data_IF_823330248630
#
_entry.id   IF_823330248630
#
_cell.length_a   1.000
_cell.length_b   1.000
_cell.length_c   1.000
_cell.angle_alpha   90.00
_cell.angle_beta   90.00
_cell.angle_gamma   90.00
#
_symmetry.space_group_name_H-M   'P 1'
#
loop_
_entity.id
_entity.type
_entity.pdbx_description
1 polymer ?
#
# COMPACT_ATOMS: atom_id res chain seq x y z
N UNK A 1 -1.92 21.85 -9.79
CA UNK A 1 -0.85 21.18 -8.33
C UNK A 1 -0.67 21.97 -7.54
N UNK A 2 -0.79 21.79 -6.25
CA UNK A 2 -0.39 22.35 -5.32
C UNK A 2 1.08 21.35 -4.39
N UNK A 3 2.11 21.89 -3.91
CA UNK A 3 2.67 21.46 -3.44
C UNK A 3 3.63 22.10 -2.42
N UNK A 4 4.11 21.47 -1.39
CA UNK A 4 4.58 21.89 -0.33
C UNK A 4 5.67 20.76 0.41
N UNK A 5 7.31 21.89 0.56
CA UNK A 5 8.04 20.74 1.18
C UNK A 5 8.24 21.29 2.51
N UNK A 6 8.60 20.09 3.16
CA UNK A 6 8.28 20.26 5.10
C UNK A 6 9.54 19.38 5.77
N UNK A 7 10.60 20.46 6.21
CA UNK A 7 11.43 19.40 7.23
C UNK A 7 10.19 18.47 8.16
N UNK A 8 10.66 17.04 8.08
CA UNK A 8 9.17 16.54 9.30
C UNK A 8 10.07 15.94 10.53
N UNK A 9 11.68 16.04 10.42
CA UNK A 9 12.24 15.24 11.53
C UNK A 9 13.75 15.26 11.57
N UNK A 10 14.59 15.18 12.21
CA UNK A 10 16.17 14.88 12.09
C UNK A 10 16.29 13.41 13.18
N UNK A 11 16.63 12.74 12.07
CA UNK A 11 17.17 11.55 12.36
C UNK A 11 18.97 11.37 13.36
N UNK A 12 19.11 10.00 13.73
CA UNK A 12 20.40 9.88 14.42
C UNK A 12 20.57 9.09 13.75
N UNK A 13 21.26 9.05 12.56
CA UNK A 13 21.43 7.82 11.78
C UNK A 13 22.80 6.89 12.11
N UNK A 14 23.68 7.08 12.99
CA UNK A 14 24.99 6.53 13.46
C UNK A 14 23.97 5.19 14.49
N UNK A 15 22.88 5.48 15.24
CA UNK A 15 22.63 5.02 16.12
C UNK A 15 21.23 3.88 15.15
N UNK A 16 21.00 4.04 14.19
CA UNK A 16 19.72 3.48 13.37
C UNK A 16 20.75 2.22 12.55
N UNK A 17 20.33 0.97 12.43
CA UNK A 17 20.11 0.07 11.64
C UNK A 17 19.36 -0.64 10.94
N UNK A 18 19.98 -0.82 9.58
CA UNK A 18 19.29 -1.42 8.82
C UNK A 18 19.35 -3.26 8.91
N UNK A 19 17.78 -3.44 8.87
CA UNK A 19 18.13 -5.20 9.41
C UNK A 19 17.25 -5.42 8.34
N UNK A 20 17.51 -6.86 7.65
CA UNK A 20 17.02 -7.58 6.62
C UNK A 20 16.53 -8.92 7.10
N UNK A 21 14.89 -8.55 7.14
CA UNK A 21 14.05 -9.92 7.77
C UNK A 21 13.52 -11.03 6.30
N UNK A 22 13.91 -12.28 6.85
CA UNK A 22 13.15 -13.49 5.96
C UNK A 22 12.47 -13.86 6.40
N UNK A 23 10.46 -13.82 5.43
CA UNK A 23 9.97 -14.03 6.19
C UNK A 23 10.02 -15.71 5.67
N UNK A 24 9.15 -16.73 6.28
CA UNK A 24 9.24 -18.16 5.81
C UNK A 24 7.67 -18.11 4.93
N UNK A 25 7.82 -18.64 3.77
CA UNK A 25 6.61 -18.75 2.70
C UNK A 25 5.87 -19.88 3.05
N UNK A 26 6.58 -21.20 3.87
CA UNK A 26 6.35 -22.13 3.90
C UNK A 26 5.37 -22.32 5.12
N UNK A 27 5.45 -21.56 6.11
CA UNK A 27 4.57 -21.59 6.86
C UNK A 27 3.38 -20.83 6.94
N UNK A 28 2.16 -21.68 7.36
CA UNK A 28 0.56 -20.83 7.61
C UNK A 28 0.29 -21.11 6.00
N UNK A 29 0.68 -21.71 5.09
CA UNK A 29 0.44 -21.62 3.12
C UNK A 29 0.62 -20.20 2.81
N UNK A 30 1.72 -19.51 3.60
CA UNK A 30 1.74 -17.98 3.34
C UNK A 30 2.14 -17.46 1.43
N UNK A 31 2.89 -18.64 0.96
CA UNK A 31 3.07 -18.67 -0.54
C UNK A 31 1.76 -18.50 -1.58
N UNK A 32 0.71 -18.78 -0.82
CA UNK A 32 -0.51 -18.36 -1.95
C UNK A 32 -0.89 -16.79 -1.36
N UNK A 33 -0.65 -16.14 -0.66
CA UNK A 33 -0.82 -14.99 -0.86
C UNK A 33 0.32 -13.99 -0.32
N UNK A 34 1.67 -13.71 -0.27
CA UNK A 34 2.82 -13.24 -0.10
C UNK A 34 3.09 -11.73 0.13
N UNK A 35 2.65 -11.03 -1.12
CA UNK A 35 2.36 -9.27 -0.90
C UNK A 35 1.22 -9.03 0.85
N UNK A 36 0.54 -9.69 0.22
CA UNK A 36 -1.47 -9.77 1.27
C UNK A 36 -0.11 -9.91 2.93
N UNK A 37 0.39 -10.98 3.13
CA UNK A 37 1.27 -11.58 4.56
C UNK A 37 2.43 -10.45 4.71
N UNK A 38 3.37 -10.26 3.75
CA UNK A 38 4.32 -9.45 4.09
C UNK A 38 3.60 -7.72 4.45
N UNK A 39 2.69 -7.04 3.86
CA UNK A 39 2.15 -6.25 4.02
C UNK A 39 1.42 -6.26 5.20
N UNK A 40 0.69 -7.58 5.81
CA UNK A 40 0.20 -7.35 7.36
C UNK A 40 1.23 -7.36 8.28
N UNK A 41 2.43 -8.36 8.09
CA UNK A 41 3.48 -8.72 9.09
C UNK A 41 4.05 -7.28 9.20
N UNK A 42 4.35 -6.33 8.22
CA UNK A 42 5.18 -5.08 8.99
C UNK A 42 4.01 -3.86 9.55
N UNK A 43 2.75 -4.35 9.02
CA UNK A 43 1.70 -3.52 10.08
C UNK A 43 2.04 -4.14 11.45
N UNK A 44 1.81 -5.40 11.56
CA UNK A 44 2.04 -6.09 12.90
C UNK A 44 3.76 -5.98 13.36
N UNK A 45 4.40 -5.77 13.29
CA UNK A 45 5.90 -4.99 13.34
C UNK A 45 5.31 -3.61 14.24
N UNK A 46 4.59 -2.58 12.70
CA UNK A 46 4.81 -1.22 13.38
C UNK A 46 4.11 -1.21 14.77
N UNK A 47 3.10 -1.40 14.81
CA UNK A 47 1.99 -1.69 15.76
C UNK A 47 3.07 -2.00 17.40
N UNK A 48 3.87 -2.91 17.19
CA UNK A 48 4.61 -3.61 17.87
C UNK A 48 5.82 -2.19 18.65
N UNK A 49 5.91 -1.55 17.84
CA UNK A 49 6.58 -0.60 18.05
C UNK A 49 6.27 0.92 18.47
N UNK A 50 5.05 1.03 18.21
CA UNK A 50 3.83 1.90 18.30
C UNK A 50 3.85 2.83 19.40
N UNK A 51 4.76 2.37 20.85
CA UNK A 51 4.93 2.95 22.02
C UNK A 51 6.43 3.18 22.29
N UNK A 52 7.09 2.41 21.60
CA UNK A 52 8.83 2.20 21.89
C UNK A 52 9.99 2.97 20.75
N UNK A 53 9.90 4.02 20.79
CA UNK A 53 10.63 5.21 20.01
C UNK A 53 10.78 4.34 18.41
N UNK A 54 9.23 4.03 18.32
CA UNK A 54 8.73 3.57 16.60
C UNK A 54 9.92 2.84 15.59
N UNK A 55 9.72 2.56 14.53
CA UNK A 55 10.42 2.00 13.60
C UNK A 55 9.92 2.44 11.96
N UNK A 56 11.30 2.71 11.09
CA UNK A 56 10.61 2.48 9.81
C UNK A 56 10.63 0.95 9.11
N UNK A 57 10.10 0.98 8.21
CA UNK A 57 9.81 -0.64 7.94
C UNK A 57 9.01 -0.44 6.09
N UNK A 58 9.28 -1.49 5.04
CA UNK A 58 9.00 -1.54 3.99
C UNK A 58 9.36 -3.42 3.41
N UNK A 59 8.12 -3.45 2.83
CA UNK A 59 8.56 -5.04 2.20
C UNK A 59 9.31 -4.81 0.86
N UNK A 60 10.06 -5.79 0.43
CA UNK A 60 10.87 -6.03 -0.05
C UNK A 60 10.52 -6.12 -1.81
N UNK A 61 10.54 -6.59 -2.57
CA UNK A 61 10.28 -6.58 -4.31
C UNK A 61 10.28 -8.06 -4.64
N UNK A 62 10.61 -8.76 -3.36
CA UNK A 62 11.17 -10.16 -3.66
C UNK A 62 9.61 -10.92 -3.19
N UNK A 63 9.09 -10.07 -2.31
CA UNK A 63 7.62 -10.63 -1.46
C UNK A 63 7.94 -11.40 -0.42
N UNK A 64 9.23 -11.58 -0.23
CA UNK A 64 9.84 -12.40 0.92
C UNK A 64 10.45 -11.77 2.19
N UNK A 65 10.88 -10.56 1.77
CA UNK A 65 11.77 -10.16 2.82
C UNK A 65 11.31 -9.19 3.39
N UNK A 66 11.75 -8.32 4.66
CA UNK A 66 10.96 -7.24 4.89
C UNK A 66 12.25 -6.27 5.44
N UNK A 67 12.37 -5.03 5.08
CA UNK A 67 13.50 -4.14 5.57
C UNK A 67 12.51 -3.02 6.13
N UNK A 68 13.92 -3.68 7.41
CA UNK A 68 13.48 -2.54 8.81
C UNK A 68 14.28 -1.81 8.90
N UNK A 69 14.19 -0.45 9.59
CA UNK A 69 15.10 0.84 10.01
C UNK A 69 14.77 0.72 11.72
N UNK A 70 15.74 0.84 12.42
CA UNK A 70 14.94 0.69 14.19
C UNK A 70 16.42 0.93 14.49
N UNK A 71 16.38 1.60 15.96
CA UNK A 71 17.42 1.52 17.14
C UNK A 71 18.11 -0.16 17.51
N UNK A 72 19.55 -0.05 17.38
CA UNK A 72 20.45 -1.58 18.20
C UNK A 72 19.38 -2.40 19.10
N UNK A 73 19.22 -1.24 20.37
CA UNK A 73 18.76 -1.60 21.00
C UNK A 73 17.71 -2.48 21.09
N UNK A 74 16.47 -1.91 20.32
CA UNK A 74 14.96 -2.50 20.25
C UNK A 74 15.56 -3.52 19.58
N UNK A 75 16.24 -4.19 18.73
CA UNK A 75 16.14 -5.57 18.23
C UNK A 75 16.61 -6.65 19.43
N UNK A 76 16.35 -5.84 21.00
CA UNK A 76 16.50 -7.29 21.85
C UNK A 76 15.42 -7.04 22.35
N UNK A 77 14.45 -6.29 22.46
CA UNK A 77 12.84 -6.58 22.69
C UNK A 77 11.90 -7.94 22.59
N UNK A 78 11.73 -7.62 24.12
CA UNK A 78 10.76 -9.28 24.11
C UNK A 78 9.68 -9.51 23.19
N UNK A 79 9.22 -8.53 23.22
CA UNK A 79 8.11 -8.59 22.03
C UNK A 79 8.24 -9.03 20.76
N UNK A 80 9.24 -8.04 20.36
CA UNK A 80 9.85 -8.05 18.81
C UNK A 80 9.99 -9.67 18.55
N UNK A 81 11.30 -9.91 19.37
CA UNK A 81 11.62 -11.69 19.65
C UNK A 81 10.70 -12.94 19.49
N UNK A 82 9.93 -12.58 20.46
CA UNK A 82 8.56 -13.52 20.97
C UNK A 82 8.03 -13.01 18.97
N UNK A 83 7.86 -12.25 18.77
CA UNK A 83 6.55 -12.08 17.05
C UNK A 83 7.78 -12.66 16.17
N UNK A 84 8.95 -12.46 16.15
CA UNK A 84 9.57 -12.66 14.86
C UNK A 84 9.50 -14.72 15.45
N UNK A 85 9.81 -15.15 16.25
CA UNK A 85 9.97 -16.55 16.36
C UNK A 85 8.23 -17.33 16.13
N UNK A 86 7.44 -16.93 16.64
CA UNK A 86 5.70 -17.29 16.45
C UNK A 86 5.41 -17.06 14.64
N UNK A 87 5.67 -16.05 14.59
CA UNK A 87 6.03 -15.53 13.10
C UNK A 87 6.79 -16.07 12.04
N UNK A 88 7.69 -16.82 12.43
CA UNK A 88 9.08 -17.68 11.51
C UNK A 88 9.44 -16.71 10.76
N UNK A 89 10.10 -15.19 11.31
CA UNK A 89 10.55 -14.73 10.65
C UNK A 89 12.04 -14.39 11.20
N UNK A 90 13.23 -14.74 10.17
CA UNK A 90 14.89 -14.52 10.78
C UNK A 90 15.38 -13.31 10.14
N UNK A 91 16.22 -12.68 10.77
CA UNK A 91 17.05 -11.96 10.70
C UNK A 91 18.26 -12.30 9.58
N UNK A 92 18.19 -11.97 8.11
CA UNK A 92 19.08 -12.54 7.59
C UNK A 92 20.19 -12.00 7.18
N UNK A 93 20.37 -10.48 7.59
CA UNK A 93 21.65 -9.57 7.61
C UNK A 93 21.10 -8.70 8.38
N UNK A 94 21.90 -7.29 9.26
CA UNK A 94 22.08 -6.64 9.35
C UNK A 94 23.21 -5.40 8.78
N UNK A 95 23.08 -4.24 8.74
CA UNK A 95 24.48 -3.46 7.93
C UNK A 95 23.96 -1.75 8.95
N UNK A 96 24.84 -0.88 8.52
CA UNK A 96 24.55 0.32 8.94
C UNK A 96 23.33 0.97 7.99
N UNK A 97 22.99 1.67 8.56
CA UNK A 97 21.79 2.89 7.56
C UNK A 97 22.51 3.60 7.10
N UNK A 98 21.59 3.69 5.69
CA UNK A 98 22.06 4.45 4.99
C UNK A 98 20.58 5.52 4.52
N UNK A 99 20.70 6.77 3.69
CA UNK A 99 19.41 7.83 3.50
C UNK A 99 18.88 6.96 2.47
N UNK A 100 19.06 6.19 1.22
CA UNK A 100 17.95 5.41 0.46
C UNK A 100 17.20 4.26 1.33
N UNK A 101 17.80 3.68 2.21
CA UNK A 101 17.27 2.77 3.21
C UNK A 101 16.03 3.38 3.57
N UNK A 102 16.24 4.94 4.99
CA UNK A 102 15.35 5.36 5.05
C UNK A 102 14.05 6.01 4.27
N UNK A 103 14.35 6.86 3.24
CA UNK A 103 13.79 7.06 2.07
C UNK A 103 12.70 5.95 1.36
N UNK A 104 13.21 4.95 1.65
CA UNK A 104 11.96 3.64 1.19
C UNK A 104 11.10 3.58 2.16
N UNK A 105 12.07 2.86 3.44
CA UNK A 105 10.84 2.65 4.36
C UNK A 105 10.19 3.56 4.96
N UNK A 106 10.66 4.99 5.19
CA UNK A 106 9.74 5.97 5.37
C UNK A 106 8.35 6.17 4.37
N UNK A 107 8.95 5.82 3.05
CA UNK A 107 7.52 5.74 1.99
C UNK A 107 6.91 4.81 2.28
N UNK A 108 6.82 3.72 2.90
CA UNK A 108 6.01 2.47 3.41
C UNK A 108 5.37 2.94 4.68
N UNK A 109 6.52 3.47 5.51
CA UNK A 109 5.48 3.72 7.34
C UNK A 109 4.82 4.57 7.18
N UNK A 110 5.26 5.62 6.04
CA UNK A 110 4.03 7.46 6.30
C UNK A 110 2.53 6.38 5.85
N UNK A 111 2.83 5.88 4.55
CA UNK A 111 1.51 5.71 3.55
C UNK A 111 0.54 4.45 5.18
N UNK A 112 1.15 3.43 5.41
CA UNK A 112 0.65 2.90 6.78
C UNK A 112 0.03 3.95 7.78
N UNK A 113 0.43 5.19 8.29
CA UNK A 113 0.07 6.00 9.56
C UNK A 113 -1.12 7.02 8.65
N UNK A 114 -0.49 6.98 8.06
CA UNK A 114 -1.92 8.16 6.43
C UNK A 114 -3.17 7.29 6.58
N UNK A 115 -3.28 6.44 6.31
CA UNK A 115 -4.10 5.60 5.59
C UNK A 115 -5.26 4.63 7.38
N UNK A 116 -4.63 4.82 8.14
CA UNK A 116 -5.38 4.84 9.42
C UNK A 116 -6.64 6.23 9.31
N UNK A 117 -6.28 6.78 8.71
CA UNK A 117 -6.70 8.25 8.64
C UNK A 117 -7.12 8.47 7.76
N UNK A 118 -7.34 7.59 6.77
CA UNK A 118 -8.24 7.21 5.47
C UNK A 118 -7.73 7.85 4.26
N UNK A 119 -6.12 8.38 4.38
CA UNK A 119 -5.96 8.87 3.65
C UNK A 119 -5.18 7.72 2.68
N UNK A 120 -4.48 8.08 1.43
CA UNK A 120 -3.54 7.25 0.62
C UNK A 120 -3.98 5.95 0.32
N UNK A 121 -5.42 5.91 0.43
CA UNK A 121 -5.91 4.31 -0.15
C UNK A 121 -5.61 3.72 -1.35
N UNK A 122 -5.16 4.80 -2.35
CA UNK A 122 -4.63 4.27 -3.73
C UNK A 122 -3.17 4.06 -3.25
N UNK A 123 -2.43 3.55 -4.24
CA UNK A 123 -0.99 3.54 -4.18
C UNK A 123 -0.11 4.64 -4.76
N UNK A 124 -0.58 5.78 -4.42
CA UNK A 124 -0.11 6.76 -5.85
C UNK A 124 0.75 8.04 -4.59
N UNK A 125 1.17 8.04 -5.53
CA UNK A 125 2.85 8.57 -4.92
C UNK A 125 2.62 10.04 -4.24
N UNK A 126 1.52 10.92 -3.37
CA UNK A 126 1.69 11.82 -3.29
C UNK A 126 2.49 12.61 -2.50
N UNK A 127 3.50 12.18 -1.64
CA UNK A 127 4.63 12.39 -0.74
C UNK A 127 5.68 11.80 -1.53
N UNK A 128 6.46 12.55 -1.39
CA UNK A 128 8.25 12.17 -1.46
C UNK A 128 9.31 12.48 -0.41
N UNK A 129 9.81 11.36 0.47
CA UNK A 129 10.91 11.55 1.35
C UNK A 129 12.22 11.84 0.89
N UNK A 130 12.84 12.39 1.35
CA UNK A 130 14.49 12.55 1.25
C UNK A 130 15.03 13.08 2.42
N UNK A 131 15.57 12.15 2.89
CA UNK A 131 16.89 11.84 3.89
C UNK A 131 18.33 12.38 3.30
N UNK A 132 18.93 13.31 4.29
CA UNK A 132 20.01 13.69 3.61
C UNK A 132 20.89 13.21 4.76
N UNK A 133 22.52 12.70 4.19
CA UNK A 133 23.30 12.19 4.91
C UNK A 133 23.58 13.10 6.39
N UNK A 134 23.19 13.95 6.54
CA UNK A 134 23.16 14.74 8.07
C UNK A 134 21.99 13.93 9.30
N UNK A 135 20.86 13.25 8.38
CA UNK A 135 20.07 13.13 9.01
C UNK A 135 18.38 13.53 9.04
N UNK A 136 18.61 14.97 8.44
CA UNK A 136 17.35 15.48 8.40
C UNK A 136 16.65 15.13 7.02
N UNK A 137 15.43 15.13 7.35
CA UNK A 137 14.32 14.34 6.28
C UNK A 137 13.58 15.65 5.95
N UNK A 138 13.29 16.03 4.89
CA UNK A 138 12.21 16.33 3.89
C UNK A 138 11.57 15.14 3.25
N UNK A 139 10.21 16.12 3.37
CA UNK A 139 9.18 15.15 2.78
C UNK A 139 8.09 16.57 1.71
N UNK A 140 8.18 16.31 0.48
CA UNK A 140 7.32 16.88 -0.72
C UNK A 140 6.30 16.54 -0.71
N UNK A 141 5.05 16.88 -0.37
CA UNK A 141 3.41 16.84 -0.51
C UNK A 141 2.94 17.71 -2.18
N UNK A 142 2.21 16.48 -2.68
CA UNK A 142 1.83 16.94 -3.81
C UNK A 142 0.38 16.48 -3.90
N UNK A 143 -0.53 17.71 -4.12
CA UNK A 143 -1.84 17.38 -4.45
C UNK A 143 -2.37 17.70 -5.96
N UNK A 144 -2.72 16.49 -6.40
CA UNK A 144 -3.59 16.40 -7.98
C UNK A 144 -4.73 15.98 -7.79
N UNK A 145 -5.54 17.12 -8.65
CA UNK A 145 -6.89 16.07 -9.14
C UNK A 145 -7.08 15.73 -9.95
N UNK A 146 -7.09 14.03 -10.20
CA UNK A 146 -6.81 12.84 -11.25
C UNK A 146 -8.22 12.63 -11.47
N UNK A 147 -8.18 12.03 -12.60
CA UNK A 147 -9.89 11.63 -13.36
C UNK A 147 -9.29 9.57 -13.44
N UNK A 148 -10.52 9.16 -12.99
CA UNK A 148 -10.03 7.68 -12.91
C UNK A 148 -11.60 7.25 -13.78
N UNK A 149 -11.72 6.54 -14.53
CA UNK A 149 -12.94 5.52 -14.86
C UNK A 149 -13.08 4.25 -14.61
N UNK A 150 -13.32 3.95 -14.10
CA UNK A 150 -13.91 2.27 -14.08
C UNK A 150 -14.14 1.70 -15.51
N UNK A 151 -12.97 0.05 -15.77
CA UNK A 151 -13.95 -0.13 -17.23
C UNK A 151 -14.89 -0.40 -16.66
N UNK A 152 -15.72 -0.53 -17.80
CA UNK A 152 -17.56 -0.53 -18.63
C UNK A 152 -17.57 -1.49 -19.32
N UNK A 153 -18.54 -1.93 -19.46
CA UNK A 153 -18.96 -3.39 -20.79
C UNK A 153 -18.58 -2.43 -21.84
N UNK A 154 -19.20 -1.32 -21.69
CA UNK A 154 -19.26 -0.46 -23.57
C UNK A 154 -17.83 -0.52 -24.10
N UNK A 155 -17.30 -0.11 -22.98
CA UNK A 155 -15.78 -0.36 -23.85
C UNK A 155 -15.25 -2.42 -24.47
N UNK A 156 -15.70 -2.89 -24.35
CA UNK A 156 -15.82 -4.09 -25.10
C UNK A 156 -16.39 -4.29 -26.57
N UNK A 157 -15.46 -4.88 -27.29
CA UNK A 157 -16.41 -5.61 -28.46
C UNK A 157 -17.60 -5.93 -28.35
N UNK A 158 -18.62 -5.68 -29.41
CA UNK A 158 -20.02 -6.38 -29.02
C UNK A 158 -19.80 -8.20 -29.37
N UNK A 159 -19.25 -8.87 -29.49
CA UNK A 159 -18.34 -10.12 -29.48
C UNK A 159 -18.34 -10.23 -27.77
N UNK A 160 -17.60 -9.56 -27.03
CA UNK A 160 -17.06 -9.52 -25.67
C UNK A 160 -18.08 -9.35 -24.87
N UNK A 161 -19.23 -8.88 -24.91
CA UNK A 161 -20.36 -8.41 -23.94
C UNK A 161 -21.41 -9.39 -23.79
N UNK A 162 -21.76 -9.33 -22.60
CA UNK A 162 -23.23 -10.23 -22.05
C UNK A 162 -23.64 -10.34 -22.99
N UNK A 163 -24.25 -11.26 -23.54
CA UNK A 163 -25.48 -10.83 -24.86
C UNK A 163 -26.73 -12.25 -23.92
N UNK A 164 -26.58 -12.72 -23.02
CA UNK A 164 -27.65 -13.15 -22.27
C UNK A 164 -27.69 -13.14 -20.97
N UNK A 165 -28.69 -12.30 -20.20
CA UNK A 165 -29.24 -12.13 -19.05
C UNK A 165 -28.62 -13.74 -17.84
N UNK A 166 -28.61 -14.54 -18.46
CA UNK A 166 -28.34 -15.99 -17.68
C UNK A 166 -27.02 -16.23 -17.61
N UNK A 167 -26.49 -15.51 -18.36
CA UNK A 167 -24.75 -15.80 -18.67
C UNK A 167 -24.06 -15.24 -17.18
N UNK A 168 -23.63 -16.19 -16.38
CA UNK A 168 -23.04 -15.98 -15.55
C UNK A 168 -21.28 -15.72 -15.73
N UNK A 169 -20.79 -15.83 -16.59
CA UNK A 169 -19.28 -15.58 -17.08
C UNK A 169 -19.08 -16.01 -18.28
N UNK A 170 -17.90 -14.87 -18.43
CA UNK A 170 -17.89 -14.70 -20.36
C UNK A 170 -16.39 -14.88 -20.62
N UNK A 171 -15.65 -15.46 -21.08
CA UNK A 171 -14.35 -15.28 -21.77
C UNK A 171 -13.96 -14.38 -22.75
N UNK A 172 -13.33 -12.99 -22.74
CA UNK A 172 -13.37 -11.78 -23.76
C UNK A 172 -12.03 -11.77 -24.26
N UNK A 173 -11.62 -11.10 -25.46
CA UNK A 173 -10.35 -11.21 -25.72
C UNK A 173 -9.48 -10.10 -25.28
N UNK A 174 -8.32 -10.59 -24.81
CA UNK A 174 -7.40 -9.86 -23.69
C UNK A 174 -7.56 -8.59 -24.05
N UNK A 175 -7.99 -7.92 -22.93
CA UNK A 175 -7.79 -6.43 -22.71
C UNK A 175 -6.70 -5.46 -21.86
N UNK A 176 -5.97 -4.56 -22.02
CA UNK A 176 -4.66 -4.00 -20.90
C UNK A 176 -5.78 -2.98 -20.32
N UNK A 177 -5.74 -3.48 -19.10
CA UNK A 177 -6.25 -2.52 -17.98
C UNK A 177 -5.28 -2.09 -16.90
N UNK A 178 -5.38 -1.10 -15.89
CA UNK A 178 -4.99 -0.70 -14.62
C UNK A 178 -5.94 -1.07 -13.64
N UNK A 179 -5.56 -1.70 -12.51
CA UNK A 179 -5.89 -2.33 -11.39
C UNK A 179 -5.27 -1.24 -10.38
N UNK A 180 -6.75 -0.89 -9.16
CA UNK A 180 -6.38 -0.44 -8.18
C UNK A 180 -6.16 -1.41 -7.00
N UNK A 181 -5.37 -1.29 -5.98
CA UNK A 181 -5.25 0.19 -5.46
C UNK A 181 -3.84 0.39 -5.83
N UNK A 182 -2.97 -0.67 -6.31
CA UNK A 182 -1.83 -0.73 -6.77
C UNK A 182 -1.36 0.63 -8.35
N UNK A 183 -2.07 -0.02 -9.00
CA UNK A 183 -2.32 0.45 -10.51
C UNK A 183 -1.27 -0.30 -11.09
N UNK A 184 -1.39 -1.44 -10.91
CA UNK A 184 -0.43 -2.53 -11.68
C UNK A 184 -1.13 -3.23 -13.09
N UNK A 185 -0.76 -2.81 -13.95
CA UNK A 185 -0.83 -3.13 -15.52
C UNK A 185 -0.95 -5.08 -15.55
N UNK A 186 -2.39 -5.13 -16.29
CA UNK A 186 -2.45 -6.47 -16.33
C UNK A 186 -4.22 -7.08 -17.47
N UNK A 187 -4.16 -7.75 -17.87
CA UNK A 187 -5.19 -8.25 -18.89
C UNK A 187 -6.59 -8.97 -18.48
N UNK A 188 -7.46 -8.30 -18.55
CA UNK A 188 -9.12 -9.19 -18.66
C UNK A 188 -8.81 -9.81 -19.56
N UNK A 189 -8.94 -10.97 -19.03
CA UNK A 189 -9.41 -12.30 -19.85
C UNK A 189 -10.85 -12.78 -19.73
N UNK A 190 -11.69 -12.48 -18.83
CA UNK A 190 -12.93 -13.15 -18.58
C UNK A 190 -13.53 -12.21 -17.57
N UNK A 191 -15.09 -12.01 -17.36
CA UNK A 191 -15.89 -11.67 -16.93
C UNK A 191 -17.09 -12.30 -15.72
N UNK A 192 -16.95 -11.92 -14.74
CA UNK A 192 -18.37 -12.94 -14.19
C UNK A 192 -19.42 -11.73 -13.90
N UNK A 193 -20.75 -12.28 -13.47
CA UNK A 193 -22.03 -11.39 -12.74
C UNK A 193 -21.85 -11.61 -11.29
N UNK A 194 -21.22 -12.60 -11.04
CA UNK A 194 -20.99 -13.02 -9.51
C UNK A 194 -19.71 -13.55 -9.59
N UNK A 195 -19.00 -13.40 -8.45
CA UNK A 195 -17.82 -13.75 -7.38
C UNK A 195 -17.93 -15.63 -7.85
N UNK A 196 -16.84 -16.42 -8.56
CA UNK A 196 -17.40 -17.49 -9.52
C UNK A 196 -17.03 -18.48 -8.21
N UNK A 197 -17.47 -19.74 -8.22
CA UNK A 197 -17.00 -20.53 -7.08
C UNK A 197 -15.66 -21.09 -7.13
N UNK A 198 -14.45 -20.80 -8.34
CA UNK A 198 -13.50 -21.01 -8.28
C UNK A 198 -12.47 -20.21 -7.38
N UNK A 199 -12.90 -18.99 -6.94
CA UNK A 199 -12.66 -17.44 -6.85
C UNK A 199 -11.91 -18.39 -5.42
N UNK A 200 -10.94 -17.41 -5.12
CA UNK A 200 -10.27 -17.79 -3.58
C UNK A 200 -11.51 -16.76 -2.46
N UNK A 201 -12.21 -16.18 -3.37
CA UNK A 201 -13.09 -15.54 -2.20
C UNK A 201 -14.39 -16.33 -2.41
N UNK A 202 -14.98 -16.69 -1.59
CA UNK A 202 -16.70 -17.42 -0.91
C UNK A 202 -17.51 -16.43 -1.16
N UNK A 203 -17.03 -15.07 -0.79
CA UNK A 203 -18.58 -13.80 -1.06
C UNK A 203 -17.43 -12.60 -1.16
N UNK A 204 -18.75 -11.46 -1.53
CA UNK A 204 -18.24 -10.23 -1.54
C UNK A 204 -17.65 -9.17 -0.18
N UNK A 205 -18.15 -9.93 1.40
CA UNK A 205 -17.53 -9.32 2.44
C UNK A 205 -16.28 -10.24 2.42
N UNK A 206 -15.73 -11.16 2.02
CA UNK A 206 -14.30 -11.88 2.60
C UNK A 206 -13.46 -10.85 1.31
N UNK A 207 -13.96 -10.72 0.12
CA UNK A 207 -13.35 -10.02 -0.58
C UNK A 207 -13.49 -8.34 0.15
N UNK A 208 -13.89 -7.40 0.89
CA UNK A 208 -13.56 -6.72 1.53
C UNK A 208 -13.09 -6.31 2.57
N UNK A 209 -12.70 -7.52 3.07
CA UNK A 209 -11.78 -7.63 4.18
C UNK A 209 -11.06 -8.19 3.63
N UNK A 210 -10.22 -9.04 2.53
CA UNK A 210 -9.27 -8.70 1.76
C UNK A 210 -8.39 -7.70 1.39
N UNK A 211 -9.21 -6.75 0.84
CA UNK A 211 -8.98 -5.52 0.71
C UNK A 211 -8.74 -4.74 1.26
N UNK A 212 -9.02 -5.08 2.00
CA UNK A 212 -9.10 -3.73 3.48
C UNK A 212 -7.89 -3.96 4.56
N UNK A 213 -7.75 -5.19 4.83
CA UNK A 213 -6.64 -6.17 5.57
C UNK A 213 -4.86 -5.86 4.24
N UNK A 214 -5.17 -6.15 2.99
CA UNK A 214 -4.31 -6.63 2.45
C UNK A 214 -3.48 -4.67 1.70
N UNK A 215 -4.23 -4.36 1.49
CA UNK A 215 -4.30 -3.09 0.61
C UNK A 215 -4.49 -1.65 1.15
N UNK A 216 -5.70 -1.71 2.17
CA UNK A 216 -5.81 -0.28 3.15
C UNK A 216 -6.84 -0.18 2.12
N UNK A 217 -7.70 -0.55 1.15
CA UNK A 217 -8.28 -0.08 0.55
C UNK A 217 -9.80 -0.36 0.28
N UNK A 218 -10.90 -0.01 0.96
CA UNK A 218 -11.97 -0.32 1.41
C UNK A 218 -12.54 -0.17 0.28
N UNK A 219 -13.61 -1.17 -0.27
CA UNK A 219 -14.82 -1.12 -1.19
C UNK A 219 -16.02 -0.79 -1.19
N UNK A 220 -16.78 -0.32 -1.55
CA UNK A 220 -18.05 -0.05 -1.94
C UNK A 220 -18.71 -0.98 -0.54
N UNK A 221 -19.97 -0.78 -0.01
CA UNK A 221 -20.76 -1.43 0.84
C UNK A 221 -21.33 -2.55 -0.13
N UNK A 222 -22.35 -2.15 -1.29
CA UNK A 222 -23.05 -3.42 -2.26
C UNK A 222 -21.62 -4.10 -3.14
N UNK A 223 -22.09 -5.42 -3.36
CA UNK A 223 -21.28 -6.10 -4.69
C UNK A 223 -21.23 -5.06 -5.92
N UNK A 224 -20.60 -4.83 -6.58
CA UNK A 224 -20.94 -4.54 -7.91
C UNK A 224 -21.56 -5.93 -8.97
N UNK A 225 -22.28 -5.47 -10.22
CA UNK A 225 -22.79 -6.33 -10.71
C UNK A 225 -21.98 -7.13 -11.68
N UNK A 226 -20.75 -6.52 -11.75
CA UNK A 226 -19.54 -7.27 -12.80
C UNK A 226 -18.51 -7.20 -12.04
N UNK A 227 -17.54 -8.42 -11.91
CA UNK A 227 -16.07 -8.91 -11.78
C UNK A 227 -15.32 -9.18 -12.93
N UNK A 228 -13.85 -8.59 -12.86
CA UNK A 228 -12.86 -9.26 -14.20
C UNK A 228 -11.87 -9.93 -13.52
N UNK A 229 -11.54 -10.83 -13.99
CA UNK A 229 -10.22 -11.65 -14.19
C UNK A 229 -9.50 -11.04 -14.54
N UNK A 230 -8.58 -10.92 -13.59
CA UNK A 230 -7.07 -9.92 -14.54
C UNK A 230 -5.82 -10.62 -14.30
N UNK A 231 -5.07 -10.90 -15.44
CA UNK A 231 -3.91 -11.60 -15.44
C UNK A 231 -2.83 -10.49 -15.30
N UNK A 232 -1.93 -10.79 -14.51
CA UNK A 232 -0.87 -9.95 -13.91
C UNK A 232 0.17 -11.49 -14.15
N UNK A 233 1.23 -11.00 -15.80
CA UNK A 233 2.15 -11.63 -15.53
C UNK A 233 1.50 -13.34 -16.31
N UNK A 234 1.51 -14.26 -15.31
CA UNK A 234 1.02 -16.15 -15.38
C UNK A 234 0.31 -15.99 -14.24
N UNK A 235 -0.17 -15.17 -13.17
CA UNK A 235 -1.17 -14.94 -12.13
C UNK A 235 -2.55 -14.53 -12.07
N UNK A 236 -3.60 -15.01 -11.82
CA UNK A 236 -5.41 -14.08 -12.16
C UNK A 236 -5.57 -13.83 -10.43
N UNK A 237 -6.29 -12.50 -10.52
CA UNK A 237 -6.70 -12.38 -9.71
C UNK A 237 -8.38 -11.67 -9.81
N UNK A 238 -9.41 -11.80 -9.48
CA UNK A 238 -10.88 -11.30 -9.30
C UNK A 238 -11.03 -9.85 -8.87
N UNK A 239 -11.23 -8.96 -9.37
CA UNK A 239 -11.60 -7.45 -9.19
C UNK A 239 -12.99 -7.61 -9.66
N UNK A 240 -13.19 -6.13 -8.94
CA UNK A 240 -15.11 -5.42 -8.88
C UNK A 240 -15.00 -4.53 -10.19
N UNK A 241 -15.75 -4.42 -10.77
CA UNK A 241 -15.74 -3.36 -12.00
C UNK A 241 -14.93 -1.83 -11.64
N UNK A 242 -15.45 -1.52 -10.65
CA UNK A 242 -15.11 -0.03 -10.08
C UNK A 242 -13.43 0.03 -9.79
N UNK A 243 -13.01 -1.32 -9.73
CA UNK A 243 -11.37 -1.39 -9.48
C UNK A 243 -10.35 -2.00 -10.17
N UNK A 244 -11.27 -1.90 -11.48
CA UNK A 244 -10.51 -1.57 -12.51
C UNK A 244 -10.31 -0.60 -13.83
N UNK A 245 -8.84 -0.15 -14.43
CA UNK A 245 -9.61 0.85 -15.16
C UNK A 245 -8.45 0.80 -16.56
N UNK A 246 -9.35 1.30 -17.85
CA UNK A 246 -9.13 1.19 -18.95
C UNK A 246 -7.55 2.08 -18.88
N UNK A 247 -7.28 3.06 -18.75
CA UNK A 247 -5.50 3.60 -18.30
C UNK A 247 -5.78 3.69 -17.07
N UNK A 248 -4.22 4.47 -16.42
CA UNK A 248 -3.92 5.02 -15.32
C UNK A 248 -4.63 6.56 -15.01
N UNK A 249 -5.18 6.45 -13.39
CA UNK A 249 -5.86 7.94 -13.37
C UNK A 249 -4.52 9.20 -14.18
N UNK A 250 -5.24 9.88 -14.67
CA UNK A 250 -4.26 11.06 -15.22
C UNK A 250 -4.54 12.55 -14.10
N UNK A 251 -3.29 13.56 -13.96
CA UNK A 251 -3.82 14.72 -13.50
C UNK A 251 -4.63 15.57 -14.44
N UNK A 252 -5.46 16.07 -13.91
CA UNK A 252 -6.39 17.15 -14.83
C UNK A 252 -5.47 18.29 -14.63
N UNK A 253 -5.35 18.69 -15.83
CA UNK A 253 -4.50 20.13 -15.92
C UNK A 253 -5.76 21.69 -15.25
N UNK A 254 -6.58 21.50 -15.48
CA UNK A 254 -7.34 22.54 -15.11
C UNK A 254 -7.30 22.85 -13.92
N UNK A 255 -6.98 24.56 -13.98
CA UNK A 255 -7.13 25.26 -12.22
C UNK A 255 -8.08 25.68 -11.55
N UNK A 256 -9.04 25.44 -11.93
CA UNK A 256 -10.40 26.21 -11.08
C UNK A 256 -10.73 25.26 -9.67
N UNK A 257 -10.10 24.56 -9.11
CA UNK A 257 -10.37 23.80 -8.23
C UNK A 257 -8.68 24.02 -7.52
N UNK A 258 -8.47 25.28 -7.37
CA UNK A 258 -7.00 25.52 -7.00
C UNK A 258 -7.29 25.46 -5.35
N UNK A 259 -8.39 26.17 -5.06
CA UNK A 259 -8.60 26.48 -3.74
C UNK A 259 -9.13 25.16 -2.96
N UNK A 260 -9.75 24.21 -3.51
CA UNK A 260 -10.27 22.90 -3.28
C UNK A 260 -9.25 22.09 -2.86
N UNK A 261 -7.84 22.20 -3.91
CA UNK A 261 -6.91 21.12 -3.86
C UNK A 261 -5.69 21.76 -2.57
N UNK A 262 -5.71 22.92 -2.73
CA UNK A 262 -4.90 23.94 -1.36
C UNK A 262 -5.96 23.01 -0.03
N UNK A 263 -7.01 23.55 0.20
CA UNK A 263 -7.74 22.68 1.50
C UNK A 263 -7.53 21.56 1.75
N UNK A 264 -7.69 20.64 0.83
CA UNK A 264 -7.38 19.16 0.58
C UNK A 264 -6.28 18.79 1.21
N UNK A 265 -5.07 19.50 0.52
CA UNK A 265 -3.51 19.88 1.17
C UNK A 265 -3.26 20.37 2.67
N UNK A 266 -3.99 20.71 2.63
CA UNK A 266 -3.98 21.82 4.43
C UNK A 266 -4.46 20.80 5.04
N UNK A 267 -5.88 20.04 5.21
CA UNK A 267 -6.48 19.30 5.81
C UNK A 267 -5.39 17.68 5.62
N UNK A 268 -4.77 17.46 4.71
CA UNK A 268 -3.85 16.43 5.15
C UNK A 268 -2.43 16.23 5.95
N UNK A 269 -1.98 17.79 5.44
CA UNK A 269 -1.03 18.16 6.32
C UNK A 269 -1.20 18.71 8.07
N UNK A 270 -2.67 18.81 8.19
CA UNK A 270 -2.80 19.12 9.67
C UNK A 270 -3.02 17.33 10.23
N UNK A 271 -3.35 16.51 9.71
CA UNK A 271 -3.55 15.33 10.11
C UNK A 271 -2.06 14.35 10.12
N UNK A 272 -1.35 14.66 8.84
CA UNK A 272 -0.03 14.45 8.84
C UNK A 272 1.12 14.62 10.03
N UNK A 273 0.64 16.33 10.66
CA UNK A 273 1.82 16.71 11.55
C UNK A 273 0.74 15.89 12.82
N UNK A 274 0.20 15.54 12.60
CA UNK A 274 -0.86 15.32 14.35
C UNK A 274 -0.19 13.94 14.61
N UNK A 275 -0.42 13.40 13.35
CA UNK A 275 0.21 11.44 13.77
C UNK A 275 1.77 11.78 13.66
N UNK A 276 2.49 12.67 12.85
CA UNK A 276 4.10 12.84 13.24
C UNK A 276 4.65 12.94 14.42
N UNK A 277 3.72 13.98 15.05
CA UNK A 277 3.72 14.33 16.44
C UNK A 277 3.66 13.33 17.50
N UNK A 278 2.53 12.42 17.22
CA UNK A 278 2.71 11.19 18.41
C UNK A 278 3.72 10.10 18.18
N UNK A 279 4.30 9.99 16.84
CA UNK A 279 5.19 8.56 16.52
C UNK A 279 6.63 9.47 16.29
N UNK A 280 7.26 10.50 15.89
CA UNK A 280 8.06 11.11 16.09
C UNK A 280 8.53 11.94 16.77
N UNK A 281 8.14 12.98 17.26
CA UNK A 281 8.31 13.39 19.04
C UNK A 281 8.41 12.51 19.84
N UNK A 282 8.08 11.39 19.92
CA UNK A 282 8.67 10.19 20.99
C UNK A 282 10.00 9.64 20.55
N UNK A 283 10.29 9.65 18.89
CA UNK A 283 11.66 9.22 18.47
C UNK A 283 12.61 9.69 19.09
N UNK A 284 12.80 11.20 18.48
CA UNK A 284 14.45 11.79 18.47
C UNK A 284 13.90 13.26 18.83
N UNK A 285 13.92 13.34 20.06
CA UNK A 285 14.05 14.48 21.38
C UNK A 285 15.68 13.83 21.30
N UNK A 286 16.47 14.12 20.64
CA UNK A 286 18.07 14.42 21.21
C UNK A 286 18.08 15.50 21.88
N UNK A 287 17.56 15.69 23.32
CA UNK A 287 17.16 16.44 24.24
C UNK A 287 17.98 15.74 25.20
N UNK A 288 19.37 15.90 25.00
CA UNK A 288 20.46 16.09 26.20
C UNK A 288 20.02 16.90 27.09
#
# INVERSE_FOLDING_TARGET
MASQILSILQLNIPNLKSVYLQVDMNFDNRSAAPFAITHKLCRDILKIFEDANGCLIAPDDDLSSIHLIINEQMMCEKDFQEFLNVQRIFVKFTTKCDSLAIDKCLRYTFFYWMEERGWCKMNFSAFEPHCVSSGEVFMKFSAELVKAYPFEEWLLDHIDRFRDDREVSKRISARWVTCLPNLGKGRIVKMYRQIPESSPFQNYTQMKSYWKNTYGYILPANPPDTYYDVVFQDKTMLYPFFCVLPTPPQPIPYKKDTDRLANALQEFLKDFRQITRRTLDAQISGKS
#
